data_IF_267069844557
#
_entry.id   IF_267069844557
#
_cell.length_a   1.000
_cell.length_b   1.000
_cell.length_c   1.000
_cell.angle_alpha   90.00
_cell.angle_beta   90.00
_cell.angle_gamma   90.00
#
_symmetry.space_group_name_H-M   'P 1'
#
loop_
_entity.id
_entity.type
_entity.pdbx_description
1 polymer ?
#
# COMPACT_ATOMS: atom_id res chain seq x y z
N UNK A 1 8.64 -6.94 5.07
CA UNK A 1 8.78 -6.04 3.29
C UNK A 1 8.02 -4.37 3.10
N UNK A 2 6.95 -4.65 3.11
CA UNK A 2 6.25 -3.06 3.24
C UNK A 2 7.23 -2.30 3.64
N UNK A 3 7.09 -2.23 4.98
CA UNK A 3 7.95 -1.30 6.19
C UNK A 3 9.10 -0.85 5.92
N UNK A 4 10.33 -1.84 4.98
CA UNK A 4 11.22 -1.59 4.62
C UNK A 4 11.41 -0.58 3.17
N UNK A 5 9.96 -1.03 2.54
CA UNK A 5 9.74 -0.49 0.93
C UNK A 5 9.57 1.50 1.90
N UNK A 6 8.53 1.22 2.73
CA UNK A 6 8.44 2.52 3.79
C UNK A 6 9.40 3.85 4.07
N UNK A 7 10.54 3.09 4.35
CA UNK A 7 11.38 3.03 5.00
C UNK A 7 12.45 4.13 3.75
N UNK A 8 12.48 3.35 2.82
CA UNK A 8 13.10 3.79 1.52
C UNK A 8 12.74 4.73 0.67
N UNK A 9 11.65 4.83 0.57
CA UNK A 9 10.88 5.59 0.23
C UNK A 9 11.11 7.44 0.62
N UNK A 10 10.85 7.20 1.69
CA UNK A 10 11.07 7.79 3.18
C UNK A 10 12.62 8.73 3.03
N UNK A 11 13.54 7.53 2.91
CA UNK A 11 15.07 7.75 3.01
C UNK A 11 15.39 8.39 1.49
N UNK A 12 14.34 7.96 0.58
CA UNK A 12 14.91 8.44 -0.81
C UNK A 12 14.20 10.03 -1.50
N UNK A 13 13.05 10.66 -0.26
CA UNK A 13 11.82 11.01 -1.00
C UNK A 13 12.48 12.37 -1.93
N UNK A 14 13.59 13.67 -1.44
CA UNK A 14 13.92 14.05 -2.48
C UNK A 14 14.88 13.71 -3.86
N UNK A 15 15.06 12.48 -4.17
CA UNK A 15 15.67 11.85 -5.49
C UNK A 15 14.18 11.00 -6.07
N UNK A 16 13.26 10.91 -5.27
CA UNK A 16 12.38 10.20 -6.11
C UNK A 16 11.08 11.55 -6.50
N UNK A 17 11.21 12.36 -5.60
CA UNK A 17 10.02 13.84 -6.08
C UNK A 17 10.98 14.54 -6.85
N UNK A 18 12.20 14.35 -7.54
CA UNK A 18 13.09 15.10 -8.44
C UNK A 18 12.87 14.27 -10.01
N UNK A 19 12.80 13.04 -9.70
CA UNK A 19 12.45 12.43 -10.74
C UNK A 19 11.20 12.11 -11.06
N UNK A 20 9.75 12.00 -10.43
CA UNK A 20 8.56 12.24 -10.85
C UNK A 20 8.33 13.45 -11.54
N UNK A 21 9.06 14.25 -10.97
CA UNK A 21 8.63 15.98 -11.04
C UNK A 21 9.22 16.15 -12.83
N UNK A 22 10.28 15.18 -13.41
CA UNK A 22 10.70 15.35 -14.23
C UNK A 22 9.92 14.34 -15.07
N UNK A 23 9.21 13.40 -14.83
CA UNK A 23 8.12 12.35 -15.52
C UNK A 23 6.94 13.24 -15.84
N UNK A 24 6.55 13.91 -14.66
CA UNK A 24 4.96 13.93 -15.09
C UNK A 24 5.29 15.66 -15.27
N UNK A 25 6.04 16.57 -14.75
CA UNK A 25 5.98 18.04 -15.30
C UNK A 25 5.24 18.64 -14.17
N UNK A 26 4.96 17.90 -13.12
CA UNK A 26 4.35 19.03 -11.65
C UNK A 26 5.23 19.54 -11.33
N UNK A 27 5.17 20.44 -10.22
CA UNK A 27 5.70 21.36 -9.22
C UNK A 27 6.60 20.73 -8.39
N UNK A 28 7.80 20.22 -8.13
CA UNK A 28 8.73 19.84 -6.91
C UNK A 28 7.84 19.91 -5.49
N UNK A 29 7.44 21.13 -5.52
CA UNK A 29 6.40 21.38 -4.01
C UNK A 29 5.66 19.93 -3.85
N UNK A 30 4.64 19.85 -4.72
CA UNK A 30 3.51 18.90 -5.14
C UNK A 30 4.37 17.33 -4.72
N UNK A 31 5.22 16.98 -5.56
CA UNK A 31 5.95 15.72 -5.41
C UNK A 31 6.71 15.57 -4.24
N UNK A 32 7.65 16.38 -3.84
CA UNK A 32 8.08 16.22 -2.22
C UNK A 32 7.45 16.26 -1.30
N UNK A 33 6.22 16.80 -1.25
CA UNK A 33 5.65 16.61 0.40
C UNK A 33 4.15 16.21 0.10
N UNK A 34 3.52 15.62 -0.79
CA UNK A 34 2.71 15.12 -1.07
C UNK A 34 2.86 13.66 -1.82
N UNK A 35 3.25 13.38 -3.11
CA UNK A 35 3.24 12.62 -4.00
C UNK A 35 4.30 11.42 -2.90
N UNK A 36 5.08 11.63 -2.73
CA UNK A 36 5.95 10.32 -2.50
C UNK A 36 5.61 10.06 -1.04
N UNK A 37 5.69 11.36 -0.08
CA UNK A 37 4.47 10.83 1.28
C UNK A 37 3.56 10.29 1.50
N UNK A 38 2.65 10.66 0.19
CA UNK A 38 1.11 9.75 0.54
C UNK A 38 1.63 7.85 -0.02
N UNK A 39 2.32 8.20 -1.03
CA UNK A 39 2.58 6.76 -1.31
C UNK A 39 3.36 5.90 -0.14
N UNK A 40 4.38 6.41 0.67
CA UNK A 40 4.73 5.50 1.71
C UNK A 40 3.64 5.87 3.00
N UNK A 41 2.90 6.24 3.11
CA UNK A 41 1.81 6.27 4.09
C UNK A 41 1.01 5.52 4.02
N UNK A 42 0.54 5.06 2.37
CA UNK A 42 -0.43 3.96 2.15
C UNK A 42 -0.01 2.51 2.51
N UNK A 43 1.43 2.57 1.65
CA UNK A 43 2.74 1.62 2.32
C UNK A 43 2.29 0.94 3.76
N UNK A 44 2.92 2.45 4.71
CA UNK A 44 2.35 2.13 6.42
C UNK A 44 1.14 1.54 6.69
N UNK A 45 0.45 2.18 6.15
CA UNK A 45 -1.14 2.06 6.65
C UNK A 45 -0.77 0.37 6.60
N UNK A 46 -1.45 -0.41 5.41
CA UNK A 46 -1.09 -1.69 4.54
C UNK A 46 -0.21 -2.50 5.36
N UNK A 47 0.76 -1.94 5.91
CA UNK A 47 1.97 -2.81 6.84
C UNK A 47 1.33 -3.45 8.09
N UNK A 48 0.88 -2.23 8.50
CA UNK A 48 0.04 -2.34 10.16
C UNK A 48 -1.55 -3.07 9.63
N UNK A 49 -2.12 -3.02 8.48
CA UNK A 49 -3.49 -3.99 8.18
C UNK A 49 -2.96 -5.58 8.04
N UNK A 50 -2.02 -5.93 7.81
CA UNK A 50 -1.47 -6.91 6.88
C UNK A 50 -2.18 -8.48 8.14
N UNK A 51 -1.45 -7.73 9.60
CA UNK A 51 -1.31 -8.99 10.29
C UNK A 51 -2.91 -9.08 11.39
N UNK A 52 -3.82 -7.88 10.72
CA UNK A 52 -4.80 -7.99 11.41
C UNK A 52 -6.32 -8.45 10.23
N UNK A 53 -5.38 -9.01 9.06
CA UNK A 53 -6.22 -9.76 8.21
C UNK A 53 -6.99 -11.55 8.63
N UNK A 54 -8.06 -11.11 9.24
CA UNK A 54 -8.51 -12.46 9.77
C UNK A 54 -10.11 -13.17 9.18
N UNK A 55 -10.60 -14.53 9.83
CA UNK A 55 -11.25 -14.81 9.29
C UNK A 55 -12.29 -14.71 10.32
N UNK A 56 -13.45 -15.46 10.44
CA UNK A 56 -14.67 -15.87 11.26
C UNK A 56 -15.13 -16.81 11.69
N UNK A 57 -15.25 -16.90 13.05
CA UNK A 57 -16.05 -18.38 13.39
C UNK A 57 -17.05 -18.10 13.89
N UNK A 58 -18.08 -19.16 13.29
CA UNK A 58 -19.28 -18.79 12.93
C UNK A 58 -19.90 -19.70 13.99
N UNK A 59 -20.93 -19.30 15.22
CA UNK A 59 -21.72 -19.86 16.27
C UNK A 59 -22.54 -20.97 15.56
N UNK A 60 -23.07 -21.70 14.53
CA UNK A 60 -24.43 -22.17 13.50
C UNK A 60 -25.27 -22.80 14.59
N UNK A 61 -25.07 -24.04 15.39
CA UNK A 61 -25.26 -24.98 16.41
C UNK A 61 -24.72 -25.73 16.68
N UNK A 62 -24.61 -26.45 18.10
CA UNK A 62 -23.80 -26.93 19.00
C UNK A 62 -22.83 -28.13 18.41
N UNK A 63 -23.61 -28.67 17.40
CA UNK A 63 -23.19 -30.06 16.48
C UNK A 63 -21.90 -29.64 15.25
N UNK A 64 -21.88 -28.20 14.80
CA UNK A 64 -21.13 -27.83 13.78
C UNK A 64 -20.16 -27.12 14.16
N UNK A 65 -19.07 -27.00 13.66
CA UNK A 65 -17.84 -26.35 13.41
C UNK A 65 -17.64 -25.43 11.88
N UNK A 66 -18.39 -24.24 12.04
CA UNK A 66 -18.03 -23.63 10.65
C UNK A 66 -16.72 -22.39 11.44
N UNK A 67 -16.15 -21.68 10.23
CA UNK A 67 -15.13 -21.10 10.19
C UNK A 67 -14.83 -21.11 8.58
N UNK A 68 -14.85 -18.88 8.81
CA UNK A 68 -13.90 -18.66 7.43
C UNK A 68 -12.96 -18.43 7.47
N UNK A 69 -12.19 -18.17 5.99
CA UNK A 69 -10.73 -17.64 5.71
C UNK A 69 -10.78 -16.43 4.86
N UNK A 70 -10.22 -15.57 4.58
CA UNK A 70 -9.75 -14.57 4.02
C UNK A 70 -8.36 -15.04 3.23
N UNK A 71 -8.84 -15.41 2.12
CA UNK A 71 -7.94 -15.98 1.46
C UNK A 71 -7.22 -15.00 0.20
N UNK A 72 -6.14 -14.99 0.09
CA UNK A 72 -5.81 -13.89 -1.38
C UNK A 72 -6.18 -14.73 -2.95
N UNK A 73 -6.56 -13.68 -3.59
CA UNK A 73 -6.98 -14.36 -5.15
C UNK A 73 -6.32 -14.86 -6.24
N UNK A 74 -4.53 -14.93 -5.16
CA UNK A 74 -3.77 -15.21 -6.50
C UNK A 74 -2.69 -13.80 -7.33
N UNK A 75 -2.93 -14.01 -8.72
CA UNK A 75 -1.82 -13.38 -9.08
C UNK A 75 -3.16 -12.17 -9.87
N UNK A 76 -2.89 -11.09 -9.40
CA UNK A 76 -3.77 -9.73 -9.55
C UNK A 76 -2.96 -8.63 -10.41
N UNK A 77 -3.52 -8.45 -11.58
CA UNK A 77 -2.71 -6.81 -12.63
C UNK A 77 -3.25 -5.68 -11.60
N UNK A 78 -2.64 -4.81 -11.63
CA UNK A 78 -2.72 -3.55 -11.21
C UNK A 78 -2.38 -2.88 -12.72
N UNK A 79 -2.92 -1.85 -12.87
CA UNK A 79 -2.91 -0.74 -14.15
C UNK A 79 -3.06 0.76 -13.52
N UNK A 80 -1.77 1.31 -13.01
CA UNK A 80 -1.93 2.72 -12.79
C UNK A 80 -1.97 3.44 -13.96
N UNK A 81 -2.09 4.78 -13.48
CA UNK A 81 -2.08 6.17 -14.60
C UNK A 81 -0.98 6.63 -14.26
N UNK A 82 -0.63 8.20 -15.59
CA UNK A 82 0.12 8.39 -15.52
C UNK A 82 0.21 9.63 -14.62
N UNK A 83 -0.71 10.26 -13.87
CA UNK A 83 -0.95 11.63 -13.23
C UNK A 83 -0.20 11.29 -11.65
N UNK A 84 -0.12 10.14 -11.11
CA UNK A 84 0.57 9.90 -10.06
C UNK A 84 0.79 8.89 -10.02
N UNK A 85 2.21 8.64 -10.91
CA UNK A 85 3.18 7.54 -11.16
C UNK A 85 3.69 6.41 -9.92
N UNK A 86 3.54 7.33 -8.41
CA UNK A 86 4.17 6.69 -7.42
C UNK A 86 3.22 6.17 -6.59
#
# INVERSE_FOLDING_TARGET
>A
ILRRAVDILRERNDELAALETLDTGKAFSETKYVDIVTGADVLEYYAGLVPAIEGEQIPLRDTSFVYTRREPLGVVAGIGAWNYPI
#
